data_IF_725281595414
#
_entry.id   IF_725281595414
#
_cell.length_a   1.000
_cell.length_b   1.000
_cell.length_c   1.000
_cell.angle_alpha   90.00
_cell.angle_beta   90.00
_cell.angle_gamma   90.00
#
_symmetry.space_group_name_H-M   'P 1'
#
loop_
_entity.id
_entity.type
_entity.pdbx_description
1 polymer ?
#
# COMPACT_ATOMS: atom_id res chain seq x y z
N UNK A 1 12.80 26.69 23.27
CA UNK A 1 12.79 26.91 21.74
C UNK A 1 11.62 25.34 22.16
N UNK A 2 10.71 25.60 21.38
CA UNK A 2 9.55 24.86 20.43
C UNK A 2 10.66 24.08 19.45
N UNK A 3 10.55 22.62 19.86
CA UNK A 3 11.28 21.64 18.80
C UNK A 3 9.99 21.80 17.89
N UNK A 4 10.46 22.34 17.14
CA UNK A 4 9.53 22.47 15.30
C UNK A 4 9.29 20.32 15.49
N UNK A 5 8.48 19.81 15.64
CA UNK A 5 7.72 18.46 15.17
C UNK A 5 7.69 18.47 13.90
N UNK A 6 8.57 17.94 13.17
CA UNK A 6 8.26 17.34 12.39
C UNK A 6 7.50 16.10 11.82
N UNK A 7 5.96 16.56 11.49
CA UNK A 7 5.11 14.98 11.32
C UNK A 7 6.46 13.89 10.47
N UNK A 8 5.83 13.18 10.88
CA UNK A 8 6.70 11.88 10.60
C UNK A 8 6.24 11.52 9.41
N UNK A 9 6.94 11.76 7.99
CA UNK A 9 5.87 11.21 6.45
C UNK A 9 6.06 9.68 6.95
N UNK A 10 6.24 8.86 6.91
CA UNK A 10 5.88 7.66 7.44
C UNK A 10 4.24 7.57 8.21
N UNK A 11 4.16 7.95 9.15
CA UNK A 11 2.54 8.15 9.84
C UNK A 11 2.24 8.81 8.35
N UNK A 12 2.28 9.83 7.89
CA UNK A 12 1.35 10.65 7.16
C UNK A 12 1.13 9.47 5.92
N UNK A 13 1.90 8.69 5.56
CA UNK A 13 2.14 8.40 4.15
C UNK A 13 1.05 6.93 5.00
N UNK A 14 1.21 6.28 5.89
CA UNK A 14 -0.42 5.36 6.75
C UNK A 14 -1.18 6.12 6.82
N UNK A 15 -0.93 7.55 7.25
CA UNK A 15 -2.41 7.72 7.37
C UNK A 15 -3.32 8.21 6.42
N UNK A 16 -2.82 8.85 4.90
CA UNK A 16 -3.58 8.95 3.69
C UNK A 16 -3.74 8.00 3.20
N UNK A 17 -2.70 6.39 3.06
CA UNK A 17 -3.33 5.06 2.64
C UNK A 17 -3.83 4.09 3.27
N UNK A 18 -4.23 4.41 4.70
CA UNK A 18 -5.16 3.71 5.36
C UNK A 18 -6.47 4.66 5.03
N UNK A 19 -6.83 5.64 5.24
CA UNK A 19 -8.27 6.82 4.85
C UNK A 19 -8.23 6.33 3.16
N UNK A 20 -7.80 6.64 2.33
CA UNK A 20 -8.21 5.95 0.98
C UNK A 20 -8.66 4.59 0.74
N UNK A 21 -8.17 3.71 1.18
CA UNK A 21 -8.39 2.29 1.29
C UNK A 21 -9.55 2.44 1.92
N UNK A 22 -9.25 2.79 3.33
CA UNK A 22 -11.31 2.49 3.99
C UNK A 22 -12.03 2.65 3.38
N UNK A 23 -12.14 3.97 2.47
CA UNK A 23 -12.86 4.59 1.81
C UNK A 23 -13.29 3.74 0.17
N UNK A 24 -12.99 3.80 -0.18
CA UNK A 24 -13.20 2.99 -1.50
C UNK A 24 -12.65 1.46 -1.34
N UNK A 25 -12.16 0.58 -0.73
CA UNK A 25 -11.99 -1.17 -0.66
C UNK A 25 -13.28 -1.85 -0.55
N UNK A 26 -14.28 -1.00 0.56
CA UNK A 26 -15.14 -2.00 0.52
C UNK A 26 -16.34 -2.21 -0.72
N UNK A 27 -16.47 -0.92 -1.41
CA UNK A 27 -17.36 -0.52 -2.57
C UNK A 27 -16.38 -1.82 -3.62
N UNK A 28 -15.11 -1.80 -3.75
CA UNK A 28 -14.13 -2.34 -4.59
C UNK A 28 -14.78 -3.80 -4.65
N UNK A 29 -14.77 -4.32 -3.05
CA UNK A 29 -14.75 -5.79 -3.00
C UNK A 29 -15.75 -5.97 -3.08
N UNK A 30 -17.20 -5.58 -3.24
CA UNK A 30 -18.28 -5.54 -3.02
C UNK A 30 -18.89 -6.23 -4.67
N UNK A 31 -18.12 -5.34 -5.31
CA UNK A 31 -18.13 -5.55 -7.00
C UNK A 31 -17.96 -6.49 -7.26
N UNK A 32 -16.63 -6.55 -7.07
CA UNK A 32 -15.92 -8.13 -7.27
C UNK A 32 -16.46 -9.36 -7.00
N UNK A 33 -16.70 -9.22 -5.38
CA UNK A 33 -17.63 -10.45 -5.36
C UNK A 33 -18.94 -10.79 -5.69
N UNK A 34 -19.61 -9.56 -6.26
CA UNK A 34 -21.05 -9.82 -7.00
C UNK A 34 -20.51 -10.63 -8.41
N UNK A 35 -19.20 -10.06 -8.70
CA UNK A 35 -19.30 -10.82 -10.54
C UNK A 35 -17.83 -12.20 -10.48
N UNK A 36 -16.84 -12.51 -9.48
CA UNK A 36 -16.30 -13.18 -9.39
C UNK A 36 -16.80 -14.46 -8.48
N UNK A 37 -16.24 -15.83 -9.33
CA UNK A 37 -16.46 -16.47 -8.31
C UNK A 37 -15.67 -17.31 -6.84
N UNK A 38 -16.60 -17.74 -6.04
CA UNK A 38 -15.75 -18.17 -4.72
C UNK A 38 -14.32 -18.62 -5.24
N UNK A 39 -14.29 -19.72 -6.12
CA UNK A 39 -13.21 -20.57 -6.43
C UNK A 39 -12.45 -19.35 -6.61
N UNK A 40 -12.47 -18.64 -7.76
CA UNK A 40 -11.30 -17.52 -7.91
C UNK A 40 -10.89 -16.98 -6.79
N UNK A 41 -11.76 -15.99 -5.69
CA UNK A 41 -11.41 -15.66 -4.49
C UNK A 41 -10.17 -16.72 -3.76
N UNK A 42 -10.71 -17.79 -3.84
CA UNK A 42 -10.24 -18.22 -2.67
C UNK A 42 -8.47 -18.83 -3.45
N UNK A 43 -8.48 -18.86 -4.91
CA UNK A 43 -7.04 -18.95 -5.74
C UNK A 43 -5.98 -17.69 -5.31
N UNK A 44 -6.97 -16.94 -5.32
CA UNK A 44 -6.31 -15.31 -5.04
C UNK A 44 -5.65 -15.53 -3.58
N UNK A 45 -6.51 -15.90 -2.90
CA UNK A 45 -6.06 -15.78 -1.50
C UNK A 45 -4.46 -16.73 -0.98
N UNK A 46 -4.94 -18.54 -2.65
CA UNK A 46 -3.91 -18.64 -2.15
C UNK A 46 -2.41 -18.60 -2.99
N UNK A 47 -2.66 -17.53 -3.93
CA UNK A 47 -1.75 -16.75 -4.70
C UNK A 47 -1.27 -15.80 -3.50
N UNK A 48 -1.46 -15.15 -2.94
CA UNK A 48 -1.34 -14.08 -1.58
C UNK A 48 -0.65 -14.76 -0.64
N UNK A 49 -0.65 -15.56 0.04
CA UNK A 49 -0.31 -16.63 0.82
C UNK A 49 1.21 -16.95 0.49
N UNK A 50 1.00 -17.70 -1.02
CA UNK A 50 2.18 -18.00 -1.42
C UNK A 50 3.51 -17.02 -2.11
N UNK A 51 3.03 -16.52 -2.34
CA UNK A 51 3.58 -14.94 -2.44
C UNK A 51 4.42 -14.02 -1.28
N UNK A 52 3.88 -14.29 -0.01
CA UNK A 52 4.20 -13.82 1.33
C UNK A 52 5.33 -14.63 1.82
N UNK A 53 5.86 -16.60 1.70
CA UNK A 53 6.29 -17.46 1.91
C UNK A 53 7.32 -16.80 1.04
N UNK A 54 7.61 -17.19 -0.24
CA UNK A 54 8.56 -16.72 -1.17
C UNK A 54 9.24 -15.45 -1.04
N UNK A 55 8.55 -14.31 -1.00
CA UNK A 55 9.14 -12.95 -1.05
C UNK A 55 9.85 -12.85 0.10
N UNK A 56 9.15 -13.52 1.29
CA UNK A 56 10.09 -13.27 2.83
C UNK A 56 11.14 -14.21 3.02
N UNK A 57 11.49 -15.06 2.09
CA UNK A 57 12.61 -16.06 2.48
C UNK A 57 13.29 -15.19 1.04
N UNK A 58 12.87 -14.34 -0.32
CA UNK A 58 13.75 -13.91 -1.09
C UNK A 58 14.44 -12.63 -0.34
N UNK A 59 13.80 -12.03 0.49
CA UNK A 59 13.95 -10.54 0.86
C UNK A 59 15.06 -10.97 2.10
N UNK A 60 14.93 -12.40 2.84
CA UNK A 60 16.07 -12.66 3.90
C UNK A 60 17.46 -12.46 3.50
N UNK A 61 17.42 -13.14 2.51
CA UNK A 61 18.70 -13.47 1.17
C UNK A 61 18.90 -12.30 0.85
N UNK A 62 18.36 -11.50 -0.32
CA UNK A 62 18.73 -10.56 -0.84
C UNK A 62 18.41 -9.33 -0.32
N UNK A 63 18.26 -8.93 0.74
CA UNK A 63 17.41 -7.11 1.26
C UNK A 63 18.54 -6.43 0.98
N UNK A 64 19.40 -6.13 0.95
CA UNK A 64 20.22 -5.14 0.77
C UNK A 64 20.72 -4.73 -0.90
N UNK A 65 20.27 -5.67 -2.27
CA UNK A 65 20.51 -5.70 -3.07
C UNK A 65 18.80 -5.18 -3.88
N UNK A 66 18.06 -5.76 -3.00
CA UNK A 66 16.46 -5.88 -3.54
C UNK A 66 15.97 -4.31 -3.13
N UNK A 67 16.67 -3.92 -1.78
CA UNK A 67 16.15 -2.36 -1.61
C UNK A 67 17.01 -1.10 -2.13
N UNK A 68 17.79 -1.53 -3.03
CA UNK A 68 18.29 -0.16 -4.01
C UNK A 68 17.26 -0.35 -4.67
N UNK A 69 15.96 -1.56 -5.53
CA UNK A 69 15.37 -1.03 -6.26
C UNK A 69 13.71 -0.67 -5.98
N UNK A 70 13.99 -0.33 -4.17
CA UNK A 70 12.91 0.02 -3.62
C UNK A 70 11.89 0.97 -4.30
N UNK A 71 12.79 1.91 -5.07
CA UNK A 71 11.65 3.59 -5.59
C UNK A 71 11.38 2.51 -7.32
N UNK A 72 11.96 1.53 -7.87
CA UNK A 72 11.59 1.16 -8.79
C UNK A 72 10.66 0.44 -8.39
N UNK A 73 9.85 -0.26 -7.78
CA UNK A 73 8.82 -0.82 -7.63
C UNK A 73 7.59 -0.23 -6.90
N UNK A 74 7.99 1.11 -6.14
CA UNK A 74 6.86 1.95 -6.17
C UNK A 74 6.63 2.78 -7.50
N UNK A 75 6.82 3.00 -8.23
CA UNK A 75 7.03 3.41 -9.35
C UNK A 75 6.01 2.53 -10.12
N UNK A 76 6.67 1.35 -10.36
CA UNK A 76 6.16 0.08 -11.24
C UNK A 76 5.07 0.09 -10.78
N UNK A 77 4.54 -0.22 -9.05
CA UNK A 77 3.03 -0.47 -8.82
C UNK A 77 2.00 0.74 -8.92
N UNK A 78 2.49 1.84 -8.98
CA UNK A 78 1.70 3.16 -9.52
C UNK A 78 1.44 2.99 -11.02
N UNK A 79 2.17 2.78 -11.92
CA UNK A 79 1.95 2.52 -13.50
C UNK A 79 1.38 1.21 -13.47
N UNK A 80 1.18 0.22 -13.15
CA UNK A 80 0.59 -1.12 -13.03
C UNK A 80 -0.55 -0.79 -12.49
N UNK A 81 -0.89 0.00 -11.49
CA UNK A 81 -2.55 0.58 -10.75
C UNK A 81 -3.30 1.22 -11.71
N UNK A 82 -2.49 2.10 -12.19
CA UNK A 82 -3.03 3.32 -13.21
C UNK A 82 -3.54 2.38 -14.32
N UNK A 83 -2.83 1.27 -14.89
CA UNK A 83 -3.28 0.53 -16.07
C UNK A 83 -4.28 0.01 -15.93
N UNK A 84 -4.18 -0.87 -14.52
CA UNK A 84 -5.15 -1.75 -14.18
C UNK A 84 -6.81 -0.58 -13.85
N UNK A 85 -6.82 0.19 -13.22
CA UNK A 85 -7.93 0.57 -13.26
C UNK A 85 -8.64 1.09 -14.56
N UNK A 86 -7.65 1.94 -15.73
CA UNK A 86 -8.29 2.64 -16.48
C UNK A 86 -8.60 1.20 -17.85
N UNK A 87 -7.70 0.08 -17.79
CA UNK A 87 -8.70 -1.14 -18.32
C UNK A 87 -10.02 -1.71 -17.76
N UNK A 88 -9.86 -1.37 -16.01
CA UNK A 88 -11.28 -1.65 -15.71
C UNK A 88 -12.71 -0.93 -16.30
N UNK A 89 -12.22 0.39 -16.16
CA UNK A 89 -13.33 1.38 -16.43
C UNK A 89 -13.65 1.36 -18.06
N UNK A 90 -12.70 1.41 -18.98
CA UNK A 90 -12.47 1.01 -20.25
C UNK A 90 -13.44 -0.23 -21.13
N UNK A 91 -12.90 -1.45 -20.26
CA UNK A 91 -13.49 -2.41 -20.72
C UNK A 91 -14.72 -3.17 -20.15
N UNK A 92 -14.96 -2.18 -18.91
CA UNK A 92 -16.25 -2.36 -17.89
C UNK A 92 -15.92 -4.51 -17.51
N UNK A 93 -14.67 -5.06 -17.49
CA UNK A 93 -14.14 -6.06 -17.30
C UNK A 93 -13.69 -5.87 -15.58
N UNK A 94 -14.67 -6.30 -14.63
CA UNK A 94 -14.04 -6.30 -13.05
C UNK A 94 -13.55 -8.02 -13.03
N UNK A 95 -13.77 -9.01 -13.96
CA UNK A 95 -13.07 -10.17 -13.30
C UNK A 95 -11.55 -9.55 -13.99
N UNK A 96 -10.83 -9.08 -14.80
CA UNK A 96 -9.67 -9.36 -15.52
C UNK A 96 -8.99 -7.99 -14.68
N UNK A 97 -10.04 -7.06 -14.43
CA UNK A 97 -8.92 -6.23 -13.33
C UNK A 97 -8.74 -6.88 -12.19
N UNK A 98 -9.45 -7.77 -11.58
CA UNK A 98 -9.11 -8.31 -10.14
C UNK A 98 -7.95 -8.82 -10.23
N UNK A 99 -7.72 -10.22 -11.49
CA UNK A 99 -7.22 -11.11 -11.86
C UNK A 99 -5.58 -10.23 -11.99
N UNK A 100 -5.86 -9.21 -12.75
CA UNK A 100 -4.47 -8.15 -12.72
C UNK A 100 -3.81 -7.74 -11.53
N UNK A 101 -5.28 -7.22 -10.61
CA UNK A 101 -4.79 -6.48 -9.13
C UNK A 101 -4.21 -7.49 -8.30
N UNK A 102 -4.40 -8.79 -8.62
CA UNK A 102 -3.85 -9.63 -7.64
C UNK A 102 -2.55 -9.88 -7.86
N UNK A 103 -2.20 -9.95 -9.07
CA UNK A 103 -1.06 -10.36 -9.94
C UNK A 103 0.09 -9.23 -9.29
N UNK A 104 -0.49 -7.57 -9.56
CA UNK A 104 0.26 -7.04 -8.64
C UNK A 104 0.74 -6.65 -7.47
N UNK A 105 -0.19 -7.23 -6.95
CA UNK A 105 -0.24 -7.28 -5.46
C UNK A 105 0.64 -8.42 -4.65
N UNK A 106 0.70 -9.66 -5.46
CA UNK A 106 1.03 -10.64 -5.23
C UNK A 106 2.51 -10.72 -5.60
N UNK A 107 3.54 -9.82 -6.34
CA UNK A 107 4.77 -10.04 -7.00
C UNK A 107 4.64 -8.24 -6.37
N UNK A 108 4.36 -6.93 -7.30
CA UNK A 108 5.18 -5.45 -6.87
C UNK A 108 4.55 -5.05 -5.39
N UNK A 109 3.42 -5.54 -4.79
CA UNK A 109 3.07 -4.33 -3.66
C UNK A 109 4.10 -5.67 -2.75
N UNK A 110 4.33 -7.00 -2.49
CA UNK A 110 5.05 -7.48 -2.07
C UNK A 110 6.54 -7.19 -1.89
N UNK A 111 7.14 -6.57 -2.71
CA UNK A 111 8.58 -6.09 -2.74
C UNK A 111 8.42 -4.58 -2.06
N UNK A 112 7.20 -3.95 -1.92
CA UNK A 112 7.61 -2.89 -1.09
C UNK A 112 6.82 -2.97 0.02
N UNK A 113 6.31 -4.24 0.29
CA UNK A 113 5.81 -4.25 1.86
C UNK A 113 7.35 -4.70 2.98
N UNK A 114 7.86 -5.31 2.03
CA UNK A 114 9.13 -6.10 2.55
C UNK A 114 10.15 -4.81 2.49
N UNK A 115 10.34 -4.13 1.58
CA UNK A 115 11.17 -3.06 1.57
C UNK A 115 10.89 -1.63 2.62
N UNK A 116 9.46 -2.04 2.71
CA UNK A 116 9.03 -0.54 3.61
C UNK A 116 9.25 -1.02 5.26
N UNK A 117 9.40 -2.71 5.30
CA UNK A 117 9.73 -2.83 7.06
C UNK A 117 11.63 -2.81 6.94
N UNK A 118 12.23 -2.49 5.92
CA UNK A 118 13.20 -2.35 5.86
C UNK A 118 13.71 -1.27 5.63
N UNK A 119 13.11 -0.09 5.49
CA UNK A 119 12.74 1.23 5.30
C UNK A 119 12.58 1.64 7.06
N UNK A 120 12.01 1.03 8.15
CA UNK A 120 11.36 1.46 8.66
C UNK A 120 12.75 1.06 9.79
N UNK A 121 13.34 0.05 9.76
CA UNK A 121 14.56 -0.62 10.38
C UNK A 121 15.35 0.25 10.40
N UNK A 122 15.68 0.76 9.17
CA UNK A 122 16.82 1.89 9.31
C UNK A 122 16.36 3.09 10.06
N UNK A 123 15.06 3.66 9.58
CA UNK A 123 14.90 5.02 10.16
C UNK A 123 14.45 4.86 11.71
N UNK A 124 14.33 3.59 11.93
CA UNK A 124 13.71 3.62 13.72
C UNK A 124 14.96 2.82 13.93
N UNK A 125 16.02 2.91 14.30
CA UNK A 125 17.41 2.12 15.02
C UNK A 125 17.03 1.58 16.19
N UNK A 126 16.14 1.94 17.44
CA UNK A 126 15.95 1.55 18.33
C UNK A 126 14.82 1.03 18.88
N UNK A 127 14.70 -0.04 19.57
CA UNK A 127 13.45 -0.83 20.04
C UNK A 127 12.50 -0.42 20.41
N UNK A 128 12.91 1.25 21.02
CA UNK A 128 12.15 2.28 21.86
C UNK A 128 10.93 3.16 20.84
N UNK A 129 11.90 3.40 20.28
CA UNK A 129 11.25 4.15 18.59
C UNK A 129 10.73 3.49 17.95
N UNK A 130 10.63 2.26 17.81
CA UNK A 130 9.95 1.17 17.23
C UNK A 130 8.25 1.23 17.34
N UNK A 131 8.71 1.11 18.55
CA UNK A 131 7.23 0.76 19.73
C UNK A 131 6.31 1.83 19.50
N UNK A 132 7.32 3.24 19.76
CA UNK A 132 6.81 4.71 19.56
C UNK A 132 6.09 4.58 18.18
N UNK A 133 6.84 4.26 17.15
CA UNK A 133 6.41 4.79 15.85
C UNK A 133 5.32 3.61 15.49
N UNK A 134 5.11 2.23 16.19
CA UNK A 134 3.72 0.76 15.77
C UNK A 134 2.68 1.43 16.74
N UNK A 135 2.65 2.16 18.03
CA UNK A 135 1.75 2.49 18.45
C UNK A 135 0.81 3.71 17.75
N UNK A 136 1.59 5.04 17.86
CA UNK A 136 1.00 5.84 16.53
C UNK A 136 0.42 5.35 15.38
N UNK A 137 1.52 4.62 14.65
CA UNK A 137 0.45 4.35 13.17
C UNK A 137 -0.47 3.49 13.87
N UNK A 138 -0.51 2.24 14.61
CA UNK A 138 -1.89 1.75 15.13
C UNK A 138 -3.46 2.83 15.35
N UNK A 139 -2.80 4.22 16.06
CA UNK A 139 -3.80 4.94 16.35
C UNK A 139 -4.10 5.64 15.26
N UNK A 140 -3.33 6.39 14.77
CA UNK A 140 -3.84 6.49 13.28
C UNK A 140 -4.14 6.26 11.83
N UNK A 141 -4.15 4.95 12.22
CA UNK A 141 -4.68 4.30 11.31
C UNK A 141 -6.02 3.79 11.82
N UNK A 142 -6.40 3.30 12.69
CA UNK A 142 -7.45 3.22 13.90
C UNK A 142 -8.02 4.58 13.34
N UNK A 143 -7.91 5.60 13.46
CA UNK A 143 -8.51 7.36 12.76
C UNK A 143 -8.97 7.52 11.71
N UNK A 144 -7.97 7.04 10.69
CA UNK A 144 -7.95 6.99 9.63
C UNK A 144 -9.24 5.78 8.68
N UNK A 145 -9.04 5.05 9.73
CA UNK A 145 -10.35 3.55 9.20
C UNK A 145 -11.73 4.30 9.78
N UNK A 146 -11.83 5.26 10.64
CA UNK A 146 -12.86 5.54 11.09
C UNK A 146 -13.60 6.41 10.50
N UNK A 147 -12.39 7.91 9.54
CA UNK A 147 -12.49 8.64 8.82
C UNK A 147 -13.31 8.28 7.40
N UNK A 148 -12.45 7.17 6.72
CA UNK A 148 -12.76 6.51 5.85
C UNK A 148 -13.85 5.76 5.63
N UNK A 149 -14.50 5.27 6.71
CA UNK A 149 -15.30 4.47 6.66
C UNK A 149 -16.58 5.34 6.94
N UNK A 150 -16.63 6.82 7.56
CA UNK A 150 -17.65 7.73 7.40
C UNK A 150 -17.93 8.28 5.47
N UNK A 151 -16.36 8.45 5.26
CA UNK A 151 -16.63 9.04 3.81
C UNK A 151 -17.33 8.12 2.88
N UNK A 152 -17.08 6.63 3.25
CA UNK A 152 -17.46 5.57 2.23
C UNK A 152 -19.12 5.40 2.26
N UNK A 153 -19.63 5.80 3.79
CA UNK A 153 -21.12 5.98 3.84
C UNK A 153 -21.60 6.80 3.42
N UNK A 154 -21.09 7.96 3.06
CA UNK A 154 -21.60 9.82 2.80
C UNK A 154 -22.07 9.42 1.46
N UNK A 155 -20.40 9.44 0.72
CA UNK A 155 -20.37 9.46 -0.66
C UNK A 155 -20.77 8.25 -1.73
N UNK A 156 -22.03 8.34 -1.98
CA UNK A 156 -22.46 7.17 -3.00
C UNK A 156 -21.64 7.29 -4.45
N UNK A 157 -20.51 6.93 -4.05
CA UNK A 157 -19.78 6.96 -5.58
C UNK A 157 -19.50 5.32 -6.18
N UNK A 158 -20.00 5.22 -7.60
CA UNK A 158 -20.12 4.19 -8.57
C UNK A 158 -18.60 3.33 -8.57
N UNK A 159 -18.40 2.84 -8.75
CA UNK A 159 -17.07 1.60 -9.43
C UNK A 159 -16.21 2.40 -9.86
N UNK A 160 -16.37 3.31 -10.68
CA UNK A 160 -15.10 4.01 -11.46
C UNK A 160 -14.51 4.88 -10.64
N UNK A 161 -15.26 5.51 -9.65
CA UNK A 161 -15.03 6.82 -8.91
C UNK A 161 -14.17 6.07 -8.09
N UNK A 162 -14.75 4.93 -7.38
CA UNK A 162 -13.74 4.44 -6.02
C UNK A 162 -12.24 3.69 -6.88
N UNK A 163 -12.33 3.26 -8.24
CA UNK A 163 -11.02 2.61 -8.61
C UNK A 163 -10.21 4.19 -8.90
N UNK A 164 -10.53 5.30 -9.42
CA UNK A 164 -10.06 6.49 -9.31
C UNK A 164 -9.50 6.92 -8.02
N UNK A 165 -10.44 6.93 -6.69
CA UNK A 165 -9.84 7.46 -5.64
C UNK A 165 -8.77 6.23 -5.17
N UNK A 166 -8.71 5.16 -5.25
CA UNK A 166 -8.34 3.79 -4.65
C UNK A 166 -6.38 4.17 -5.17
N UNK A 167 -6.69 4.17 -6.71
CA UNK A 167 -5.21 4.15 -7.36
C UNK A 167 -4.42 5.80 -7.43
N UNK A 168 -5.48 6.62 -7.10
CA UNK A 168 -4.75 8.18 -6.28
C UNK A 168 -3.86 8.12 -4.81
N UNK A 169 -4.67 7.30 -4.20
CA UNK A 169 -4.44 6.80 -2.65
C UNK A 169 -3.26 6.25 -2.80
N UNK A 170 -3.11 5.15 -3.68
CA UNK A 170 -1.92 3.98 -3.93
C UNK A 170 -0.39 5.28 -4.27
N UNK A 171 -0.97 6.20 -5.45
CA UNK A 171 -0.12 7.10 -6.21
C UNK A 171 0.89 7.81 -5.00
N UNK A 172 -0.27 8.07 -3.88
CA UNK A 172 0.43 9.10 -2.89
C UNK A 172 1.21 8.45 -2.12
N UNK A 173 0.62 7.28 -2.12
CA UNK A 173 1.52 6.40 -0.55
C UNK A 173 2.94 6.17 -1.33
N UNK A 174 2.99 5.76 -2.22
CA UNK A 174 4.27 5.34 -3.11
C UNK A 174 5.21 6.66 -3.42
N UNK A 175 4.39 7.55 -3.78
CA UNK A 175 5.53 9.09 -3.96
C UNK A 175 5.98 9.07 -2.29
N UNK A 176 5.21 9.14 -1.05
CA UNK A 176 5.61 9.62 0.10
C UNK A 176 6.99 8.44 0.44
N UNK A 177 6.91 7.17 0.11
CA UNK A 177 7.56 6.06 -0.05
C UNK A 177 9.38 6.35 -0.92
N UNK A 178 8.86 6.98 -1.90
CA UNK A 178 9.95 6.86 -2.51
C UNK A 178 11.10 8.62 -1.94
N UNK A 179 9.95 9.34 -1.71
CA UNK A 179 10.63 10.60 -0.80
C UNK A 179 11.38 10.17 0.60
N UNK A 180 10.63 9.39 1.28
CA UNK A 180 11.78 9.35 2.06
C UNK A 180 12.92 8.11 2.37
N UNK A 181 12.87 7.04 1.28
CA UNK A 181 13.97 6.54 0.91
C UNK A 181 14.88 7.42 0.31
N UNK A 182 14.89 8.36 -0.53
CA UNK A 182 15.63 9.51 -0.76
C UNK A 182 16.41 10.05 0.40
N UNK A 183 15.55 10.83 1.35
CA UNK A 183 15.92 11.71 2.39
C UNK A 183 16.92 10.45 3.32
N UNK A 184 16.30 9.27 3.32
CA UNK A 184 17.77 8.66 4.01
C UNK A 184 18.88 8.57 3.84
N UNK A 185 19.05 8.76 2.36
CA UNK A 185 20.64 8.63 2.44
C UNK A 185 21.02 10.30 2.84
N UNK A 186 20.39 11.24 3.24
CA UNK A 186 20.95 12.45 3.75
C UNK A 186 21.69 12.36 5.06
N UNK A 187 20.75 11.33 5.79
CA UNK A 187 21.51 11.03 7.63
C UNK A 187 22.42 11.13 7.40
N UNK A 188 23.24 11.39 8.27
CA UNK A 188 24.91 11.41 8.55
C UNK A 188 25.49 9.90 8.76
N UNK A 189 25.93 9.51 8.21
CA UNK A 189 26.26 8.29 8.76
C UNK A 189 27.38 8.00 10.22
N UNK A 190 26.49 8.15 10.89
CA UNK A 190 27.32 7.58 12.47
C UNK A 190 27.42 6.42 12.59
#
# INVERSE_FOLDING_TARGET
MIKQKHVDGMLLATLLTTLFYSATYPYIHKEIVSVVSDSVIALNQIINCLSIIIYGKVWNKYSDRLFKFYPIFCVLETLLSIGSATWAIVSGNILSYYIIDTLIFSIVTRNICCGGVKLRAIRYRTEKDREHFDNNNNSMSAVATIIGSIIAMVLDLDFTAMLILATIGNSIDNTFYIFIFYNQKKLPKQ
#
